data_IF_063279274008
#
_entry.id   IF_063279274008
#
_cell.length_a   1.000
_cell.length_b   1.000
_cell.length_c   1.000
_cell.angle_alpha   90.00
_cell.angle_beta   90.00
_cell.angle_gamma   90.00
#
_symmetry.space_group_name_H-M   'P 1'
#
loop_
_entity.id
_entity.type
_entity.pdbx_description
1 polymer ?
#
# COMPACT_ATOMS: atom_id res chain seq x y z
N UNK A 1 -5.46 13.55 9.55
CA UNK A 1 -4.04 13.71 8.94
C UNK A 1 -2.81 13.59 9.65
N UNK A 2 -1.50 13.94 9.18
CA UNK A 2 -0.08 13.80 9.98
C UNK A 2 1.07 14.43 9.47
N UNK A 3 1.83 14.62 10.36
CA UNK A 3 3.33 15.33 9.82
C UNK A 3 4.21 14.69 10.44
N UNK A 4 5.39 14.30 9.31
CA UNK A 4 6.51 13.39 10.20
C UNK A 4 7.43 14.65 10.03
N UNK A 5 8.02 14.72 11.24
CA UNK A 5 9.09 15.62 10.97
C UNK A 5 10.61 15.17 12.36
N UNK A 6 11.24 15.62 11.85
CA UNK A 6 13.16 15.20 12.41
C UNK A 6 12.67 13.88 13.68
N UNK A 7 12.18 12.61 13.31
CA UNK A 7 12.12 11.31 13.48
C UNK A 7 11.05 11.68 14.94
N UNK A 8 9.63 12.61 14.60
CA UNK A 8 8.62 12.48 15.09
C UNK A 8 7.56 12.78 14.65
N UNK A 9 6.46 12.43 14.79
CA UNK A 9 4.66 12.26 14.10
C UNK A 9 3.88 13.01 14.84
N UNK A 10 3.06 14.14 13.89
CA UNK A 10 2.25 14.69 14.97
C UNK A 10 1.27 14.56 13.96
N UNK A 11 0.26 13.88 14.61
CA UNK A 11 -0.83 14.14 13.92
C UNK A 11 -2.09 14.19 14.46
N UNK A 12 -3.18 15.17 13.54
CA UNK A 12 -4.46 15.88 13.93
C UNK A 12 -5.57 14.97 13.62
N UNK A 13 -6.00 14.66 14.64
CA UNK A 13 -7.20 13.02 14.85
C UNK A 13 -8.72 13.74 14.55
N UNK A 14 -8.78 15.32 15.17
CA UNK A 14 -10.06 15.63 14.84
C UNK A 14 -10.50 16.54 13.79
N UNK A 15 -9.31 16.36 12.78
CA UNK A 15 -9.92 17.05 11.92
C UNK A 15 -10.24 18.67 11.71
N UNK A 16 -9.81 19.56 12.82
CA UNK A 16 -10.03 20.75 13.22
C UNK A 16 -8.53 21.61 12.86
N UNK A 17 -7.33 21.18 12.79
CA UNK A 17 -6.10 21.83 12.46
C UNK A 17 -6.17 22.49 14.27
N UNK A 18 -4.59 22.90 13.51
CA UNK A 18 -3.57 23.76 14.83
C UNK A 18 -2.70 23.23 15.08
N UNK A 19 -2.86 22.63 16.43
CA UNK A 19 -2.01 21.80 16.97
C UNK A 19 -2.53 20.69 17.35
N UNK A 20 -1.57 19.77 17.18
CA UNK A 20 -1.24 18.34 16.81
C UNK A 20 -2.17 17.47 17.97
N UNK A 21 -2.88 16.86 18.24
CA UNK A 21 -4.00 15.99 19.55
C UNK A 21 -2.49 15.13 19.99
N UNK A 22 -1.77 14.81 19.37
CA UNK A 22 -0.96 13.26 19.42
C UNK A 22 0.38 13.56 18.53
N UNK A 23 1.76 13.59 19.47
CA UNK A 23 2.90 13.66 19.35
C UNK A 23 3.53 12.35 19.51
N UNK A 24 4.38 11.73 18.44
CA UNK A 24 4.82 10.14 18.63
C UNK A 24 6.49 10.42 18.42
N UNK A 25 7.41 9.65 19.34
CA UNK A 25 8.58 9.38 18.75
C UNK A 25 8.90 8.20 18.64
N UNK A 26 9.06 8.20 16.57
CA UNK A 26 9.01 6.90 15.83
C UNK A 26 9.88 7.05 14.91
N UNK A 27 11.10 6.75 15.12
CA UNK A 27 11.95 7.37 13.98
C UNK A 27 12.91 8.70 14.08
N UNK A 28 13.81 8.84 13.14
CA UNK A 28 15.33 9.89 13.24
C UNK A 28 15.10 10.74 12.02
N UNK A 29 15.92 11.88 12.24
CA UNK A 29 16.03 12.35 11.01
C UNK A 29 16.71 11.83 10.17
N UNK A 30 15.71 11.63 9.03
CA UNK A 30 16.40 10.88 7.44
C UNK A 30 15.35 9.66 7.05
N UNK A 31 14.88 9.20 8.27
CA UNK A 31 13.73 8.08 7.86
C UNK A 31 12.86 8.52 6.61
N UNK A 32 12.28 7.90 6.16
CA UNK A 32 10.98 7.76 5.17
C UNK A 32 9.81 7.44 5.75
N UNK A 33 8.79 8.24 6.38
CA UNK A 33 7.62 7.85 6.81
C UNK A 33 6.67 7.03 5.61
N UNK A 34 5.77 6.38 6.62
CA UNK A 34 4.81 5.57 5.84
C UNK A 34 3.21 5.34 6.96
N UNK A 35 2.63 5.48 6.44
CA UNK A 35 0.87 4.89 7.35
C UNK A 35 0.39 3.92 6.29
N UNK A 36 -0.48 3.08 7.14
CA UNK A 36 -1.42 2.19 6.78
C UNK A 36 -1.66 1.02 7.96
N UNK A 37 -2.62 0.59 7.48
CA UNK A 37 -3.50 -0.58 8.47
C UNK A 37 -2.80 -1.87 8.42
N UNK A 38 -1.36 -1.80 9.04
CA UNK A 38 -0.52 -3.01 8.95
C UNK A 38 -0.96 -4.08 9.61
N UNK A 39 -1.61 -3.96 10.57
CA UNK A 39 -2.50 -5.59 11.70
C UNK A 39 -3.52 -5.68 11.31
N UNK A 40 -4.37 -4.88 10.22
CA UNK A 40 -5.36 -5.22 10.13
C UNK A 40 -6.93 -4.87 11.24
N UNK A 41 -6.25 -3.96 11.60
CA UNK A 41 -7.58 -3.44 12.74
C UNK A 41 -8.42 -2.27 12.28
N UNK A 42 -8.44 -1.60 11.29
CA UNK A 42 -8.94 -1.06 10.48
C UNK A 42 -8.19 0.85 11.25
N UNK A 43 -7.27 0.74 11.65
CA UNK A 43 -6.47 1.98 12.25
C UNK A 43 -5.52 1.99 11.48
N UNK A 44 -5.04 3.27 11.19
CA UNK A 44 -3.64 3.15 10.35
C UNK A 44 -2.76 2.86 11.49
N UNK A 45 -1.87 2.32 11.63
CA UNK A 45 -0.44 2.18 12.07
C UNK A 45 0.95 3.11 11.67
N UNK A 46 1.77 3.38 12.51
CA UNK A 46 3.22 3.96 11.56
C UNK A 46 4.19 3.47 11.45
N UNK A 47 4.95 3.53 10.55
CA UNK A 47 6.18 2.51 10.26
C UNK A 47 7.02 4.03 9.11
N UNK A 48 8.05 3.81 9.29
CA UNK A 48 9.33 4.24 8.69
C UNK A 48 10.20 3.34 8.17
N UNK A 49 10.99 3.78 7.16
CA UNK A 49 11.64 3.01 6.26
C UNK A 49 13.36 3.61 6.21
N UNK A 50 14.01 3.02 6.62
CA UNK A 50 15.26 3.42 6.97
C UNK A 50 16.23 2.37 5.97
N UNK A 51 17.06 3.20 5.11
CA UNK A 51 17.96 2.30 4.40
C UNK A 51 17.68 0.77 4.02
N UNK A 52 16.55 0.74 3.55
CA UNK A 52 16.14 -1.04 3.52
C UNK A 52 15.56 -1.81 4.51
N UNK A 53 15.49 -0.97 5.74
CA UNK A 53 15.24 -1.83 6.57
C UNK A 53 13.60 -0.70 6.92
N UNK A 54 12.49 -1.37 7.43
CA UNK A 54 11.00 -1.31 8.00
C UNK A 54 11.48 -1.83 9.31
N UNK A 55 10.79 -0.78 9.77
CA UNK A 55 10.05 -0.32 11.66
C UNK A 55 8.75 -0.10 11.89
N UNK A 56 7.91 -0.81 12.38
CA UNK A 56 6.56 -0.59 12.47
C UNK A 56 6.68 -0.17 13.90
N UNK A 57 5.47 0.92 14.08
CA UNK A 57 4.73 1.26 15.35
C UNK A 57 3.29 1.03 15.63
N UNK A 58 2.78 -0.19 15.70
CA UNK A 58 1.66 -0.84 15.60
C UNK A 58 0.68 -1.03 16.76
N UNK A 59 1.03 -0.53 18.00
CA UNK A 59 0.49 0.20 19.03
C UNK A 59 0.01 1.81 18.91
N UNK A 60 0.97 2.72 18.50
CA UNK A 60 0.54 4.07 17.94
C UNK A 60 1.58 5.16 19.05
N UNK A 61 1.98 4.07 20.59
CA UNK A 61 2.72 4.40 21.28
C UNK A 61 4.30 5.11 21.25
N UNK A 62 4.58 4.68 20.22
CA UNK A 62 6.18 5.38 19.94
C UNK A 62 7.54 4.61 20.75
N UNK A 63 8.42 4.99 20.50
CA UNK A 63 9.60 4.33 21.07
C UNK A 63 10.42 3.06 20.61
N UNK A 64 10.33 1.68 20.40
CA UNK A 64 10.48 0.59 20.16
C UNK A 64 9.82 0.65 19.11
N UNK A 65 10.65 -0.48 17.77
CA UNK A 65 9.86 -0.78 16.86
C UNK A 65 9.03 -2.41 17.74
N UNK A 66 7.69 -2.51 17.13
CA UNK A 66 7.01 -3.64 17.90
C UNK A 66 7.61 -4.89 16.69
N UNK A 67 7.79 -4.46 14.92
CA UNK A 67 8.00 -5.41 14.12
C UNK A 67 9.14 -4.49 13.43
N UNK A 68 10.13 -5.10 13.08
CA UNK A 68 10.82 -4.36 11.97
C UNK A 68 11.63 -5.96 11.35
N UNK A 69 11.82 -6.06 10.12
CA UNK A 69 12.39 -6.73 8.63
C UNK A 69 13.23 -5.83 7.94
N UNK A 70 14.15 -6.32 7.48
CA UNK A 70 14.79 -6.51 6.04
C UNK A 70 14.11 -6.37 4.93
N UNK A 71 13.75 -5.08 3.88
CA UNK A 71 12.61 -5.20 2.74
C UNK A 71 13.28 -3.84 1.60
N UNK A 72 14.29 -4.56 0.95
CA UNK A 72 14.58 -3.12 0.16
C UNK A 72 15.96 -2.64 0.49
N UNK A 73 16.77 -2.08 -0.28
CA UNK A 73 18.21 -1.63 -0.24
C UNK A 73 18.24 0.08 -0.17
N UNK A 74 19.19 0.64 0.18
CA UNK A 74 19.71 2.05 0.55
C UNK A 74 19.25 3.08 -1.31
N UNK A 75 18.13 4.00 -1.43
CA UNK A 75 17.49 4.44 -2.44
C UNK A 75 16.57 4.04 -3.03
N UNK A 76 16.05 2.99 -2.65
CA UNK A 76 14.81 2.76 -2.78
C UNK A 76 13.50 3.99 -2.27
N UNK A 77 12.45 3.98 -2.90
CA UNK A 77 10.92 4.53 -2.85
C UNK A 77 10.17 3.67 -2.06
N UNK A 78 10.40 3.73 -0.94
CA UNK A 78 9.03 2.88 0.11
C UNK A 78 7.30 2.97 -0.15
N UNK A 79 6.51 2.23 -0.29
CA UNK A 79 5.21 2.70 -0.90
C UNK A 79 4.55 1.35 -0.13
N UNK A 80 2.86 1.85 0.45
CA UNK A 80 2.16 0.96 1.16
C UNK A 80 0.91 0.85 1.08
N UNK A 81 0.16 0.06 0.91
CA UNK A 81 -1.29 -0.22 0.70
C UNK A 81 -1.74 -1.77 0.82
N UNK A 82 -2.98 -2.43 0.78
CA UNK A 82 -3.20 -3.63 0.34
C UNK A 82 -3.00 -3.92 -0.92
N UNK A 83 -2.34 -4.96 -0.85
CA UNK A 83 -1.33 -5.37 -2.05
C UNK A 83 -2.42 -6.87 -2.92
N UNK A 84 -2.81 -7.37 -1.43
CA UNK A 84 -3.42 -8.85 -1.70
C UNK A 84 -4.94 -8.61 -1.48
N UNK A 85 -5.46 -7.97 -0.92
CA UNK A 85 -7.21 -7.96 -0.34
C UNK A 85 -7.79 -8.44 0.47
N UNK A 86 -6.81 -8.51 1.60
CA UNK A 86 -7.44 -9.00 3.05
C UNK A 86 -7.06 -8.00 3.70
N UNK A 87 -7.35 -6.31 3.05
CA UNK A 87 -7.21 -5.23 3.86
C UNK A 87 -6.60 -4.61 5.11
N UNK A 88 -5.05 -5.49 5.49
CA UNK A 88 -4.11 -5.15 5.48
C UNK A 88 -2.97 -4.29 4.96
N UNK A 89 -2.53 -3.37 5.07
CA UNK A 89 -1.89 -2.77 4.03
C UNK A 89 -0.43 -3.74 4.19
N UNK A 90 0.24 -4.18 3.07
CA UNK A 90 1.75 -4.37 2.87
C UNK A 90 2.86 -3.27 2.02
N UNK A 91 3.69 -3.52 2.81
CA UNK A 91 5.11 -3.09 2.10
C UNK A 91 5.47 -3.11 0.83
N UNK A 92 5.73 -1.91 -0.37
CA UNK A 92 6.69 -2.41 -1.76
C UNK A 92 7.68 -1.37 -1.41
N UNK A 93 8.84 -1.61 -1.90
CA UNK A 93 9.51 -0.94 -2.70
C UNK A 93 9.71 -0.52 -4.33
N UNK A 94 9.52 1.01 -4.75
CA UNK A 94 10.18 1.15 -6.22
C UNK A 94 11.76 1.78 -6.76
N UNK A 95 12.20 1.21 -7.03
CA UNK A 95 13.58 1.04 -7.68
C UNK A 95 13.73 0.55 -8.81
N UNK A 96 14.12 2.02 -9.89
CA UNK A 96 14.81 2.31 -10.93
C UNK A 96 13.81 1.90 -11.70
N UNK A 97 12.20 1.93 -11.74
CA UNK A 97 11.57 1.54 -12.48
C UNK A 97 10.51 -0.08 -12.66
N UNK A 98 10.87 -0.78 -11.27
CA UNK A 98 10.65 -2.10 -10.97
C UNK A 98 10.43 -1.84 -9.00
N UNK A 99 8.95 -2.77 -9.31
CA UNK A 99 8.54 -2.75 -8.11
C UNK A 99 8.52 -4.06 -7.90
N UNK A 100 8.79 -3.94 -5.58
CA UNK A 100 8.93 -5.06 -5.31
C UNK A 100 7.84 -5.24 -4.15
N UNK A 101 7.13 -6.26 -3.96
CA UNK A 101 6.28 -6.45 -2.78
C UNK A 101 6.92 -7.45 -1.71
N UNK A 102 6.36 -6.99 -0.59
CA UNK A 102 6.52 -7.67 0.65
C UNK A 102 5.36 -8.22 1.06
N UNK A 103 4.61 -9.33 0.44
CA UNK A 103 3.29 -9.86 0.65
C UNK A 103 2.72 -10.24 1.95
N UNK A 104 4.15 -10.71 2.81
CA UNK A 104 3.38 -11.83 3.90
C UNK A 104 4.05 -11.34 5.01
N UNK A 105 4.79 -9.96 4.84
CA UNK A 105 5.03 -9.17 6.14
C UNK A 105 6.38 -9.93 7.01
N UNK A 106 7.25 -10.40 6.25
CA UNK A 106 8.33 -11.15 6.52
C UNK A 106 9.75 -10.63 6.31
N UNK A 107 9.78 -9.71 5.29
CA UNK A 107 10.71 -9.30 4.77
C UNK A 107 11.72 -10.03 3.76
N UNK A 108 12.93 -9.80 3.29
CA UNK A 108 13.72 -10.77 2.72
C UNK A 108 13.54 -10.41 1.12
N UNK A 109 13.21 -11.55 0.63
CA UNK A 109 13.02 -11.59 -0.99
C UNK A 109 11.73 -11.82 -1.42
N UNK A 110 11.41 -10.77 -1.89
CA UNK A 110 9.97 -10.15 -2.99
C UNK A 110 9.41 -11.44 -3.35
N UNK A 111 7.70 -11.41 -2.72
CA UNK A 111 6.90 -12.41 -2.97
C UNK A 111 6.74 -12.19 -4.79
N UNK A 112 6.50 -10.67 -4.91
CA UNK A 112 5.89 -10.30 -6.18
C UNK A 112 6.89 -9.29 -6.87
N UNK A 113 7.23 -9.25 -7.99
CA UNK A 113 7.87 -8.00 -8.53
C UNK A 113 7.29 -7.96 -9.71
N UNK A 114 7.51 -6.81 -10.47
CA UNK A 114 7.16 -6.32 -11.65
C UNK A 114 7.71 -4.98 -12.43
N UNK A 115 8.20 -5.05 -13.73
CA UNK A 115 8.34 -3.64 -14.09
C UNK A 115 7.31 -2.46 -14.68
N UNK A 116 6.94 -1.47 -13.88
CA UNK A 116 6.20 -0.74 -13.86
C UNK A 116 6.79 1.07 -13.84
N UNK A 117 7.13 1.51 -15.04
CA UNK A 117 7.67 2.65 -14.40
C UNK A 117 8.97 2.88 -15.32
N UNK A 118 9.65 4.18 -14.47
CA UNK A 118 11.29 4.48 -15.65
C UNK A 118 11.97 4.77 -14.21
N UNK A 119 13.41 4.85 -13.87
CA UNK A 119 14.06 5.96 -13.33
C UNK A 119 13.77 7.01 -13.15
N UNK A 120 13.87 7.56 -12.21
CA UNK A 120 12.94 8.93 -11.86
C UNK A 120 11.41 9.30 -11.93
N UNK A 121 10.72 8.18 -12.02
CA UNK A 121 9.42 8.38 -11.33
C UNK A 121 8.85 8.26 -9.66
N UNK A 122 8.01 8.82 -9.74
CA UNK A 122 7.43 8.75 -8.45
C UNK A 122 6.55 7.81 -8.30
N UNK A 123 6.29 6.95 -7.29
CA UNK A 123 5.51 5.82 -7.40
C UNK A 123 3.98 6.24 -6.42
N UNK A 124 2.98 5.58 -6.55
CA UNK A 124 1.80 5.87 -5.85
C UNK A 124 1.09 4.63 -5.81
N UNK A 125 0.27 4.61 -4.79
CA UNK A 125 -0.67 3.45 -4.78
C UNK A 125 -1.88 3.80 -4.64
N UNK A 126 -3.43 2.93 -5.32
CA UNK A 126 -4.61 3.34 -4.78
C UNK A 126 -5.72 2.62 -5.84
N UNK A 127 -6.75 1.80 -5.44
CA UNK A 127 -7.42 1.14 -6.02
C UNK A 127 -7.78 1.77 -7.35
N UNK A 128 -7.16 1.55 -8.60
CA UNK A 128 -7.55 1.84 -10.29
C UNK A 128 -8.79 1.68 -10.30
N UNK A 129 -8.73 0.20 -9.94
CA UNK A 129 -10.24 -0.68 -10.73
C UNK A 129 -11.53 -0.66 -10.08
N UNK A 130 -11.76 -0.02 -8.79
CA UNK A 130 -12.67 -0.33 -7.79
C UNK A 130 -12.84 -2.27 -7.50
N UNK A 131 -11.95 -2.57 -7.29
CA UNK A 131 -12.06 -3.48 -6.45
C UNK A 131 -11.94 -4.22 -5.35
N UNK A 132 -11.03 -2.87 -4.79
CA UNK A 132 -10.92 -2.62 -2.88
C UNK A 132 -9.56 -3.51 -2.90
N UNK A 133 -8.66 -3.41 -3.90
CA UNK A 133 -7.18 -4.04 -3.68
C UNK A 133 -6.41 -2.17 -3.79
N UNK A 134 -5.07 -2.01 -3.18
CA UNK A 134 -4.21 -1.45 -3.86
C UNK A 134 -3.52 -1.53 -5.13
N UNK A 135 -3.45 -0.78 -6.06
CA UNK A 135 -2.92 -0.90 -7.94
C UNK A 135 -1.72 0.03 -7.96
N UNK A 136 -0.39 -0.42 -8.67
CA UNK A 136 0.88 0.14 -8.49
C UNK A 136 0.25 1.46 -9.68
N UNK A 137 1.00 2.42 -9.22
CA UNK A 137 0.74 3.99 -10.29
C UNK A 137 1.60 4.56 -10.47
N UNK A 138 2.11 5.49 -11.41
CA UNK A 138 3.38 6.03 -11.34
C UNK A 138 2.78 7.40 -11.53
N UNK A 139 3.68 8.40 -11.02
CA UNK A 139 3.50 10.09 -11.41
C UNK A 139 4.78 10.50 -11.88
N UNK A 140 4.77 11.37 -13.11
CA UNK A 140 5.89 12.13 -14.17
C UNK A 140 5.61 12.64 -14.43
N UNK A 141 5.92 14.26 -13.99
CA UNK A 141 5.88 15.55 -14.57
C UNK A 141 4.52 16.10 -14.92
N UNK A 142 3.48 15.67 -14.39
CA UNK A 142 2.12 15.51 -14.37
C UNK A 142 1.47 14.77 -14.65
N UNK A 143 1.77 13.82 -15.24
CA UNK A 143 1.14 12.88 -15.89
C UNK A 143 1.41 11.40 -14.89
N UNK A 144 0.43 10.73 -14.95
CA UNK A 144 -0.08 9.59 -14.27
C UNK A 144 -0.43 8.38 -15.28
N UNK A 145 0.44 7.07 -14.80
CA UNK A 145 0.40 6.25 -15.26
C UNK A 145 -0.44 5.01 -14.34
N UNK A 146 -1.36 4.03 -14.40
CA UNK A 146 -1.82 3.24 -13.54
C UNK A 146 -2.08 1.66 -14.08
N UNK A 147 -1.38 1.10 -13.64
CA UNK A 147 -1.61 -0.49 -13.59
C UNK A 147 -2.40 -1.37 -12.57
N UNK A 148 -3.86 -0.84 -13.01
CA UNK A 148 -5.04 -1.40 -12.46
C UNK A 148 -4.99 -2.92 -12.48
N UNK A 149 -4.17 -3.50 -12.91
CA UNK A 149 -4.44 -5.20 -13.03
C UNK A 149 -3.58 -5.52 -12.38
N UNK A 150 -2.20 -5.33 -11.92
CA UNK A 150 -0.63 -5.64 -10.88
C UNK A 150 -0.35 -6.61 -12.17
N UNK A 151 -0.33 -6.54 -12.98
CA UNK A 151 0.68 -6.97 -13.89
C UNK A 151 2.10 -6.91 -14.74
N UNK A 152 2.11 -5.10 -14.17
CA UNK A 152 3.43 -4.27 -14.86
C UNK A 152 3.41 -3.90 -16.61
N UNK A 153 4.48 -3.86 -16.92
CA UNK A 153 4.46 -3.37 -18.50
C UNK A 153 3.71 -1.75 -19.14
N UNK A 154 2.82 -2.43 -19.67
CA UNK A 154 2.37 -0.69 -20.25
C UNK A 154 1.05 -0.48 -19.63
N UNK A 155 1.01 0.94 -18.96
CA UNK A 155 -0.33 1.00 -18.24
C UNK A 155 -1.51 0.64 -18.96
N UNK A 156 -2.40 0.30 -18.01
CA UNK A 156 -4.23 -0.17 -18.31
C UNK A 156 -4.54 1.83 -18.29
N UNK A 157 -4.54 2.73 -17.14
CA UNK A 157 -4.85 4.08 -17.44
C UNK A 157 -3.99 4.68 -17.42
N UNK A 158 -4.20 6.47 -18.05
CA UNK A 158 -2.97 7.58 -17.76
C UNK A 158 -4.01 8.62 -18.23
N UNK A 159 -3.42 9.88 -17.01
CA UNK A 159 -4.74 11.19 -17.28
C UNK A 159 -3.28 11.94 -16.49
N UNK A 160 -3.56 13.52 -17.36
CA UNK A 160 -2.56 14.60 -16.90
C UNK A 160 -3.12 15.35 -15.58
N UNK A 161 -2.37 15.26 -14.37
CA UNK A 161 -2.91 16.13 -13.28
C UNK A 161 -1.89 16.94 -12.83
N UNK A 162 -1.10 17.90 -12.39
CA UNK A 162 0.20 18.50 -11.99
C UNK A 162 0.67 18.75 -12.66
N UNK A 163 2.21 19.48 -12.21
CA UNK A 163 2.97 19.65 -12.81
C UNK A 163 4.10 19.00 -12.66
N UNK A 164 5.21 19.03 -13.24
CA UNK A 164 6.53 18.54 -12.55
C UNK A 164 7.49 19.32 -11.43
N UNK A 165 7.72 18.22 -10.33
CA UNK A 165 8.17 19.31 -8.96
C UNK A 165 7.06 18.76 -7.93
N UNK A 166 5.50 18.59 -8.45
CA UNK A 166 4.70 17.96 -7.24
C UNK A 166 4.93 16.94 -6.94
N UNK A 167 4.57 16.38 -5.50
CA UNK A 167 4.66 15.33 -5.39
C UNK A 167 2.93 14.95 -4.83
N UNK A 168 2.72 14.06 -5.72
CA UNK A 168 1.71 12.81 -5.86
C UNK A 168 0.88 12.68 -4.62
N UNK A 169 -0.38 13.10 -4.40
CA UNK A 169 -1.64 12.06 -3.14
C UNK A 169 -2.11 11.34 -4.07
N UNK A 170 -2.47 10.18 -2.97
CA UNK A 170 -3.47 9.18 -3.49
C UNK A 170 -4.78 9.15 -2.34
N UNK A 171 -5.58 9.04 -2.46
CA UNK A 171 -6.56 8.61 -1.19
C UNK A 171 -7.91 8.82 -2.18
N UNK A 172 -8.87 8.12 -1.20
CA UNK A 172 -10.09 8.18 -1.18
C UNK A 172 -11.28 9.64 -0.60
N UNK A 173 -11.21 10.79 -0.94
CA UNK A 173 -11.67 11.90 -0.16
C UNK A 173 -12.86 12.02 -0.76
N UNK A 174 -13.92 11.99 0.26
CA UNK A 174 -15.05 12.32 0.36
C UNK A 174 -15.67 14.50 -0.37
N UNK A 175 -16.32 13.70 -1.16
CA UNK A 175 -16.82 15.32 -1.51
C UNK A 175 -18.32 15.56 -1.19
N UNK A 176 -17.69 16.29 0.39
CA UNK A 176 -18.82 16.72 0.54
C UNK A 176 -19.63 17.97 -0.28
N UNK A 177 -20.41 18.01 -1.55
CA UNK A 177 -21.18 18.94 -2.49
C UNK A 177 -22.58 19.00 -1.89
N UNK A 178 -22.57 19.27 -0.47
CA UNK A 178 -23.61 19.94 0.38
C UNK A 178 -24.14 20.89 -0.22
N UNK A 179 -24.91 21.12 -1.16
CA UNK A 179 -25.57 22.43 -1.50
C UNK A 179 -25.60 22.46 -2.89
N UNK A 180 -26.46 22.68 -3.67
CA UNK A 180 -27.56 23.09 -4.89
C UNK A 180 -26.74 24.88 -5.57
N UNK A 181 -25.79 24.60 -6.48
CA UNK A 181 -25.55 25.59 -7.23
C UNK A 181 -24.11 25.61 -8.27
N UNK A 182 -24.60 25.04 -9.35
CA UNK A 182 -23.41 25.15 -10.22
C UNK A 182 -23.38 26.43 -10.18
N UNK A 183 -21.83 27.26 -10.20
CA UNK A 183 -21.41 28.23 -9.57
C UNK A 183 -19.91 28.14 -10.13
N UNK A 184 -19.47 28.60 -11.31
CA UNK A 184 -18.14 28.00 -11.68
C UNK A 184 -16.88 27.97 -10.76
N UNK A 185 -15.89 26.78 -10.40
CA UNK A 185 -14.55 27.04 -9.97
C UNK A 185 -14.09 25.88 -11.57
N UNK A 186 -14.09 26.75 -12.85
CA UNK A 186 -13.25 25.99 -13.68
C UNK A 186 -11.83 26.64 -12.66
N UNK A 187 -11.22 25.37 -12.14
CA UNK A 187 -9.66 25.73 -12.25
C UNK A 187 -9.50 24.52 -13.77
N UNK A 188 -9.12 24.87 -14.54
CA UNK A 188 -8.43 24.57 -16.08
C UNK A 188 -7.39 24.29 -16.18
N UNK A 189 -7.06 22.97 -15.36
CA UNK A 189 -6.00 22.11 -15.73
C UNK A 189 -6.62 21.51 -17.33
N UNK A 190 -6.54 21.37 -18.13
CA UNK A 190 -6.66 20.55 -19.31
C UNK A 190 -7.29 18.95 -19.34
N UNK A 191 -8.19 18.53 -18.39
CA UNK A 191 -8.40 17.43 -18.76
C UNK A 191 -8.95 17.18 -20.00
N UNK A 192 -8.25 16.99 -21.14
CA UNK A 192 -8.60 15.66 -22.07
C UNK A 192 -8.90 14.06 -21.22
N UNK A 193 -10.10 13.75 -20.73
CA UNK A 193 -10.21 12.40 -20.13
C UNK A 193 -10.52 11.62 -21.60
N UNK A 194 -9.76 10.94 -22.67
CA UNK A 194 -10.14 9.62 -23.50
C UNK A 194 -10.22 8.39 -22.65
N UNK A 195 -11.43 8.43 -21.84
CA UNK A 195 -11.79 6.69 -21.86
C UNK A 195 -12.32 5.93 -23.43
N UNK A 196 -11.80 5.47 -24.14
CA UNK A 196 -12.37 4.37 -24.84
C UNK A 196 -13.62 3.75 -24.54
N UNK A 197 -14.44 3.78 -24.87
CA UNK A 197 -15.80 3.03 -24.14
C UNK A 197 -15.27 1.93 -25.06
N UNK A 198 -15.80 0.49 -24.09
CA UNK A 198 -15.57 -0.58 -24.56
C UNK A 198 -16.35 -0.92 -25.72
N UNK A 199 -16.02 -1.42 -26.72
CA UNK A 199 -16.46 -1.91 -27.95
C UNK A 199 -18.07 -2.78 -27.74
N UNK A 200 -18.94 -1.94 -28.13
CA UNK A 200 -20.36 -2.91 -27.88
C UNK A 200 -20.09 -3.88 -29.13
N UNK A 201 -20.21 -5.38 -29.11
CA UNK A 201 -20.42 -6.25 -29.55
C UNK A 201 -21.61 -6.35 -30.00
N UNK A 202 -22.14 -5.77 -31.03
CA UNK A 202 -23.37 -5.60 -31.96
C UNK A 202 -23.29 -7.01 -32.76
N UNK A 203 -24.04 -7.77 -32.09
CA UNK A 203 -24.39 -9.41 -33.00
C UNK A 203 -26.04 -9.53 -32.44
N UNK A 204 -26.95 -8.74 -33.70
CA UNK A 204 -28.16 -9.18 -33.16
C UNK A 204 -28.09 -10.42 -33.87
N UNK A 205 -29.29 -11.85 -33.87
CA UNK A 205 -29.57 -12.75 -34.25
C UNK A 205 -30.67 -13.64 -33.82
N UNK A 206 -31.90 -13.16 -34.57
CA UNK A 206 -33.45 -13.46 -34.17
C UNK A 206 -33.56 -15.35 -34.40
N UNK A 207 -34.46 -16.29 -33.28
CA UNK A 207 -34.61 -17.09 -33.09
C UNK A 207 -35.03 -18.11 -33.93
N UNK A 208 -35.21 -19.21 -33.80
CA UNK A 208 -35.46 -20.64 -34.32
C UNK A 208 -34.35 -21.79 -34.73
N UNK A 209 -34.76 -22.77 -34.08
CA UNK A 209 -34.28 -24.03 -34.27
C UNK A 209 -34.85 -25.06 -33.77
N UNK A 210 -35.60 -26.32 -33.68
CA UNK A 210 -36.14 -27.49 -33.17
C UNK A 210 -35.77 -28.38 -32.93
N UNK A 211 -35.17 -29.01 -31.95
CA UNK A 211 -35.22 -30.43 -31.60
C UNK A 211 -34.34 -30.95 -30.59
N UNK A 212 -35.15 -31.92 -29.44
CA UNK A 212 -35.50 -33.04 -29.35
C UNK A 212 -36.06 -34.12 -29.02
N UNK A 213 -36.39 -34.60 -28.58
CA UNK A 213 -35.93 -36.02 -27.38
C UNK A 213 -35.29 -37.02 -27.52
N UNK A 214 -34.55 -38.05 -26.88
CA UNK A 214 -34.96 -38.64 -25.64
C UNK A 214 -33.54 -39.65 -25.18
N UNK A 215 -33.85 -40.28 -23.83
CA UNK A 215 -33.35 -40.49 -22.03
C UNK A 215 -32.66 -41.16 -21.85
N UNK A 216 -32.90 -41.06 -20.33
CA UNK A 216 -32.17 -42.33 -19.26
C UNK A 216 -31.10 -42.09 -18.51
N UNK A 217 -31.54 -41.98 -17.15
CA UNK A 217 -31.84 -42.70 -16.31
C UNK A 217 -30.88 -42.73 -15.07
N UNK A 218 -32.13 -41.89 -13.45
CA UNK A 218 -31.12 -42.25 -12.32
C UNK A 218 -31.30 -43.35 -11.72
N UNK A 219 -30.28 -43.57 -10.62
CA UNK A 219 -30.26 -44.68 -9.45
C UNK A 219 -30.52 -43.04 -8.28
N UNK A 220 -31.47 -43.91 -7.32
CA UNK A 220 -31.68 -43.11 -6.19
C UNK A 220 -31.48 -43.81 -4.80
N UNK A 221 -31.72 -43.32 -3.84
CA UNK A 221 -31.59 -43.25 -2.15
C UNK A 221 -30.78 -43.34 -1.64
N UNK A 222 -29.84 -42.77 -0.64
CA UNK A 222 -30.75 -42.24 0.93
C UNK A 222 -30.42 -41.37 1.64
N UNK A 223 -31.38 -40.87 2.18
CA UNK A 223 -30.95 -39.88 3.24
C UNK A 223 -31.62 -39.98 4.48
N UNK A 224 -30.41 -39.82 5.46
CA UNK A 224 -30.68 -39.92 6.96
C UNK A 224 -29.60 -39.07 7.93
N UNK A 225 -29.93 -38.29 8.73
CA UNK A 225 -29.07 -38.03 9.81
C UNK A 225 -28.04 -37.29 10.40
N UNK A 226 -28.66 -36.17 11.02
CA UNK A 226 -27.94 -35.78 11.98
C UNK A 226 -26.54 -34.93 12.50
N UNK A 227 -26.71 -33.71 12.97
CA UNK A 227 -25.88 -32.88 13.85
C UNK A 227 -24.63 -32.97 14.01
N UNK A 228 -24.20 -31.80 14.07
CA UNK A 228 -22.70 -31.19 14.18
C UNK A 228 -22.12 -29.93 14.45
N UNK A 229 -22.52 -29.32 15.26
CA UNK A 229 -22.11 -28.05 15.30
C UNK A 229 -20.67 -28.05 15.51
N UNK A 230 -19.88 -27.21 14.87
CA UNK A 230 -18.11 -27.46 14.93
C UNK A 230 -18.18 -25.21 15.63
N UNK A 231 -17.65 -25.63 16.85
CA UNK A 231 -17.31 -24.37 17.37
C UNK A 231 -15.44 -23.77 17.04
N UNK A 232 -14.90 -22.85 17.23
CA UNK A 232 -13.60 -22.26 16.86
C UNK A 232 -12.46 -22.91 17.10
N UNK A 233 -11.56 -22.91 15.95
CA UNK A 233 -10.22 -23.65 16.71
C UNK A 233 -9.51 -22.80 17.02
N UNK A 234 -9.58 -22.96 18.62
CA UNK A 234 -8.41 -22.91 19.37
C UNK A 234 -7.18 -22.84 19.20
N UNK A 235 -5.98 -22.11 18.99
CA UNK A 235 -4.60 -22.32 18.92
C UNK A 235 -4.05 -21.21 19.74
N UNK A 236 -4.37 -20.87 21.26
CA UNK A 236 -3.66 -19.37 21.40
C UNK A 236 -2.27 -20.44 21.55
N UNK A 237 -1.54 -19.40 21.55
CA UNK A 237 0.02 -19.25 22.74
C UNK A 237 0.06 -18.20 23.10
N UNK A 238 -0.61 -17.84 24.02
CA UNK A 238 -0.46 -16.41 24.61
C UNK A 238 0.75 -16.61 26.03
N UNK A 239 1.50 -15.21 25.69
CA UNK A 239 2.64 -14.92 26.27
C UNK A 239 2.33 -13.85 27.19
N UNK A 240 2.74 -14.55 28.47
CA UNK A 240 2.28 -13.58 29.66
C UNK A 240 4.10 -13.26 29.69
N UNK A 241 4.76 -11.77 30.69
CA UNK A 241 5.52 -11.76 30.60
C UNK A 241 6.84 -11.84 32.26
N UNK A 242 7.66 -12.23 31.94
CA UNK A 242 8.20 -13.20 33.47
C UNK A 242 9.30 -12.82 33.25
N UNK A 243 10.24 -11.93 34.03
CA UNK A 243 11.00 -11.32 34.44
C UNK A 243 12.52 -12.63 33.88
N UNK A 244 13.73 -11.40 33.58
CA UNK A 244 15.24 -12.06 33.69
C UNK A 244 15.57 -12.58 32.96
N UNK A 245 16.67 -12.24 31.97
CA UNK A 245 17.67 -12.01 31.14
C UNK A 245 18.19 -12.21 29.84
N UNK A 246 18.32 -10.95 29.66
CA UNK A 246 19.34 -10.12 28.70
C UNK A 246 20.97 -10.96 28.65
N UNK A 247 20.79 -11.72 27.69
CA UNK A 247 22.42 -11.76 27.48
C UNK A 247 23.06 -12.58 26.21
N UNK A 248 23.55 -11.41 25.06
CA UNK A 248 24.51 -12.26 24.63
C UNK A 248 24.32 -13.26 23.19
N UNK A 249 23.98 -12.43 22.61
CA UNK A 249 23.87 -12.65 20.92
C UNK A 249 24.43 -11.78 19.83
N UNK A 250 24.14 -10.63 19.84
CA UNK A 250 23.80 -9.66 19.21
C UNK A 250 25.33 -8.79 19.20
N UNK A 251 26.70 -9.27 19.31
CA UNK A 251 27.97 -8.82 19.52
C UNK A 251 29.26 -9.31 18.66
N UNK A 252 29.24 -9.44 17.18
CA UNK A 252 30.50 -9.53 16.44
C UNK A 252 30.32 -9.35 15.21
N UNK A 253 29.80 -8.01 14.87
CA UNK A 253 30.29 -7.06 13.72
C UNK A 253 30.13 -5.77 13.90
N UNK A 254 31.10 -5.23 14.30
CA UNK A 254 31.55 -3.75 14.36
C UNK A 254 32.64 -3.88 14.90
N UNK A 255 33.85 -3.41 14.82
CA UNK A 255 35.18 -2.69 14.47
C UNK A 255 35.86 -3.18 13.79
N UNK A 256 35.84 -2.37 13.02
CA UNK A 256 37.00 -1.29 12.04
C UNK A 256 36.15 -0.46 11.03
N UNK A 257 36.46 1.05 11.63
CA UNK A 257 36.36 2.00 11.19
C UNK A 257 36.67 2.96 11.78
N UNK A 258 38.21 3.83 11.74
CA UNK A 258 38.64 4.79 12.94
C UNK A 258 38.26 6.28 11.60
N UNK A 259 37.75 7.07 12.02
CA UNK A 259 37.22 8.65 11.42
C UNK A 259 38.60 9.50 11.36
N UNK A 260 39.29 9.21 9.58
CA UNK A 260 40.37 10.15 9.64
C UNK A 260 39.63 11.48 8.01
N UNK A 261 39.65 12.44 8.74
CA UNK A 261 39.39 13.46 7.26
C UNK A 261 37.91 14.07 6.93
N UNK A 262 37.74 15.48 8.29
CA UNK A 262 37.13 16.36 7.75
C UNK A 262 38.13 17.01 6.21
N UNK A 263 37.18 16.82 5.18
CA UNK A 263 37.62 18.01 4.22
C UNK A 263 36.54 18.75 3.47
N UNK A 264 35.91 20.00 3.79
CA UNK A 264 35.42 20.67 2.06
C UNK A 264 35.16 20.23 1.02
N UNK A 265 33.44 20.21 0.77
CA UNK A 265 33.15 20.22 -0.78
C UNK A 265 32.58 21.46 -0.89
N UNK A 266 32.54 22.93 -2.14
CA UNK A 266 31.94 23.43 -1.51
C UNK A 266 30.02 23.72 -2.30
N UNK A 267 29.40 24.34 -1.83
CA UNK A 267 28.06 24.61 -2.50
C UNK A 267 27.65 25.08 -3.61
N UNK A 268 26.95 24.21 -4.61
CA UNK A 268 25.91 24.23 -4.96
C UNK A 268 24.61 23.00 -4.96
#
# INVERSE_FOLDING_TARGET
VGVFRGGAWFLDLDDKGGVAEKAVFFGVPGDVPAAGDFDGDGVSDLAVFRSGMWFFDLDGRGGGAEQAYAFGIPGDVPVVGDWDGDRADEVAVFRGGTWFFNLLGQGGKAERHFAFGLPGDVPVAGDWDGNGMSDAGVFRNGAWFLDARGRGGAAEGSLSFGVGGDMPLTGHWALELSGSAAAGLAVTAGVTTSFAAPIAASGTRSPEDTSEPLPLTLPTDRAAGSSGRRAPISGQKAFSPGSDEVDAALLSFLDDWEPEGILDLPAW
#
